data_IF_717852921035
#
_entry.id   IF_717852921035
#
_cell.length_a   1.000
_cell.length_b   1.000
_cell.length_c   1.000
_cell.angle_alpha   90.00
_cell.angle_beta   90.00
_cell.angle_gamma   90.00
#
_symmetry.space_group_name_H-M   'P 1'
#
loop_
_entity.id
_entity.type
_entity.pdbx_description
1 polymer ?
#
# COMPACT_ATOMS: atom_id res chain seq x y z
N UNK A 1 -23.45 -15.77 -3.56
CA UNK A 1 -23.81 -14.50 -3.63
C UNK A 1 -24.65 -14.34 -2.27
N UNK A 2 -26.37 -15.04 -2.33
CA UNK A 2 -27.37 -15.51 -1.31
C UNK A 2 -26.56 -15.71 0.50
N UNK A 3 -25.55 -16.64 0.32
CA UNK A 3 -25.08 -16.75 1.41
C UNK A 3 -23.55 -15.88 2.52
N UNK A 4 -23.63 -14.77 1.21
CA UNK A 4 -22.71 -13.56 1.57
C UNK A 4 -23.51 -12.84 2.43
N UNK A 5 -24.50 -12.32 1.92
CA UNK A 5 -25.62 -11.21 2.39
C UNK A 5 -25.93 -11.37 3.99
N UNK A 6 -25.98 -12.05 4.21
CA UNK A 6 -26.48 -12.25 5.96
C UNK A 6 -25.13 -11.94 6.95
N UNK A 7 -23.99 -11.79 6.72
CA UNK A 7 -23.27 -11.80 7.65
C UNK A 7 -22.61 -9.80 8.33
N UNK A 8 -23.72 -9.40 9.39
CA UNK A 8 -23.74 -7.82 9.90
C UNK A 8 -22.18 -7.54 9.66
N UNK A 9 -21.21 -8.07 9.93
CA UNK A 9 -19.76 -7.80 9.75
C UNK A 9 -19.28 -7.45 8.45
N UNK A 10 -19.80 -7.65 7.68
CA UNK A 10 -19.53 -7.07 5.90
C UNK A 10 -19.93 -5.92 5.98
N UNK A 11 -21.24 -5.43 6.67
CA UNK A 11 -21.96 -4.35 6.34
C UNK A 11 -21.28 -3.28 7.26
N UNK A 12 -20.54 -3.68 8.71
CA UNK A 12 -19.71 -2.83 9.57
C UNK A 12 -18.14 -2.72 8.66
N UNK A 13 -17.93 -3.42 8.24
CA UNK A 13 -16.17 -3.41 7.64
C UNK A 13 -16.81 -2.40 6.45
N UNK A 14 -17.52 -2.43 5.65
CA UNK A 14 -17.78 -1.62 4.95
C UNK A 14 -18.19 -0.38 5.18
N UNK A 15 -18.88 -0.10 5.79
CA UNK A 15 -19.20 1.30 6.45
C UNK A 15 -17.52 1.79 7.31
N UNK A 16 -17.04 1.23 8.09
CA UNK A 16 -15.86 1.39 8.51
C UNK A 16 -14.97 2.12 7.38
N UNK A 17 -14.70 1.72 6.15
CA UNK A 17 -13.81 1.59 5.30
C UNK A 17 -14.71 3.05 4.29
N UNK A 18 -16.07 2.98 4.21
CA UNK A 18 -16.91 4.30 3.69
C UNK A 18 -16.65 5.31 4.48
N UNK A 19 -16.40 5.77 6.03
CA UNK A 19 -16.65 6.48 6.64
C UNK A 19 -15.26 6.61 6.66
N UNK A 20 -14.53 6.14 6.72
CA UNK A 20 -13.07 6.27 6.95
C UNK A 20 -12.13 7.22 5.66
N UNK A 21 -12.77 6.93 4.20
CA UNK A 21 -12.10 7.80 3.67
C UNK A 21 -13.14 8.20 2.44
N UNK A 22 -14.64 8.12 2.58
CA UNK A 22 -15.24 9.03 1.67
C UNK A 22 -16.18 10.22 2.09
N UNK A 23 -16.08 10.57 3.68
CA UNK A 23 -16.88 11.74 4.02
C UNK A 23 -16.10 12.75 4.03
N UNK A 24 -16.14 13.49 3.17
CA UNK A 24 -15.63 15.02 3.37
C UNK A 24 -16.48 16.32 4.14
N UNK A 25 -17.39 15.53 4.62
CA UNK A 25 -18.34 16.49 5.86
C UNK A 25 -18.12 16.73 6.75
N UNK A 26 -16.85 16.00 7.71
CA UNK A 26 -16.48 16.02 8.75
C UNK A 26 -14.95 16.82 8.95
N UNK A 27 -14.74 17.52 9.88
CA UNK A 27 -13.54 18.17 10.32
C UNK A 27 -12.47 16.78 10.49
N UNK A 28 -11.37 17.49 9.73
CA UNK A 28 -10.18 16.17 9.04
C UNK A 28 -9.94 15.27 10.47
N UNK A 29 -9.75 16.20 11.68
CA UNK A 29 -9.16 15.44 12.86
C UNK A 29 -10.35 14.21 13.15
N UNK A 30 -11.99 14.99 13.59
CA UNK A 30 -12.94 14.13 13.63
C UNK A 30 -12.95 12.85 12.87
N UNK A 31 -12.64 12.54 11.70
CA UNK A 31 -12.45 11.61 10.70
C UNK A 31 -11.47 10.78 11.15
N UNK A 32 -10.31 11.57 11.23
CA UNK A 32 -9.30 10.58 11.52
C UNK A 32 -9.44 9.91 12.85
N UNK A 33 -9.70 10.58 14.02
CA UNK A 33 -9.98 9.95 15.18
C UNK A 33 -11.09 9.04 15.39
N UNK A 34 -11.88 9.66 15.00
CA UNK A 34 -13.46 8.56 14.45
C UNK A 34 -13.07 7.23 14.06
N UNK A 35 -12.35 7.17 12.63
CA UNK A 35 -11.81 6.02 11.73
C UNK A 35 -10.84 5.47 13.01
N UNK A 36 -10.02 5.65 13.90
CA UNK A 36 -8.99 4.83 14.44
C UNK A 36 -10.10 4.01 15.54
N UNK A 37 -11.02 5.16 16.30
CA UNK A 37 -11.76 3.99 17.42
C UNK A 37 -12.95 3.43 16.64
N UNK A 38 -13.07 3.52 15.66
CA UNK A 38 -14.05 2.15 14.81
C UNK A 38 -13.37 1.19 14.20
N UNK A 39 -12.22 1.46 13.71
CA UNK A 39 -11.39 -0.16 13.32
C UNK A 39 -10.90 -0.44 14.78
N UNK A 40 -10.50 0.28 16.13
CA UNK A 40 -10.20 -0.68 17.32
C UNK A 40 -11.25 -1.00 17.74
N UNK A 41 -12.41 -0.88 17.72
CA UNK A 41 -13.60 -1.71 18.51
C UNK A 41 -14.11 -2.41 17.44
N UNK A 42 -13.58 -2.08 16.17
CA UNK A 42 -14.43 -3.46 15.37
C UNK A 42 -13.29 -4.20 15.48
N UNK A 43 -11.93 -4.10 15.46
CA UNK A 43 -11.16 -5.32 15.97
C UNK A 43 -11.27 -5.71 17.25
N UNK A 44 -11.19 -5.16 18.27
CA UNK A 44 -12.33 -6.35 19.87
C UNK A 44 -13.38 -6.81 19.11
N UNK A 45 -14.32 -6.18 18.52
CA UNK A 45 -15.48 -7.05 18.24
C UNK A 45 -15.07 -8.52 17.25
N UNK A 46 -14.39 -8.73 16.61
CA UNK A 46 -13.77 -9.38 15.59
C UNK A 46 -12.72 -10.41 17.31
N UNK A 47 -12.09 -9.85 17.89
CA UNK A 47 -11.11 -10.76 18.89
C UNK A 47 -12.15 -11.51 19.57
N UNK A 48 -13.11 -11.16 20.27
CA UNK A 48 -14.31 -11.51 21.19
C UNK A 48 -14.85 -12.74 20.26
N UNK A 49 -15.00 -12.79 18.65
CA UNK A 49 -15.62 -14.05 18.36
C UNK A 49 -14.78 -14.99 18.12
N UNK A 50 -14.08 -15.98 18.89
CA UNK A 50 -12.91 -16.58 18.75
C UNK A 50 -12.89 -17.47 17.64
N UNK A 51 -12.05 -17.44 16.38
CA UNK A 51 -11.62 -17.94 15.14
C UNK A 51 -10.33 -18.44 15.17
N UNK A 52 -10.27 -19.83 15.06
CA UNK A 52 -9.01 -20.28 14.67
C UNK A 52 -7.84 -19.76 14.14
N UNK A 53 -6.72 -19.71 14.38
CA UNK A 53 -5.47 -18.44 14.10
C UNK A 53 -4.77 -19.96 13.86
N UNK A 54 -3.83 -19.67 12.92
CA UNK A 54 -2.57 -20.57 12.36
C UNK A 54 -1.77 -19.93 12.29
N UNK A 55 -0.88 -20.59 13.80
CA UNK A 55 0.31 -19.82 14.81
C UNK A 55 1.24 -19.67 13.17
N UNK A 56 1.56 -20.10 12.49
CA UNK A 56 2.67 -20.12 11.56
C UNK A 56 2.13 -18.87 10.67
N UNK A 57 1.09 -19.12 10.33
CA UNK A 57 0.73 -17.50 9.60
C UNK A 57 0.76 -16.44 10.53
N UNK A 58 0.03 -16.54 11.63
CA UNK A 58 0.40 -15.23 12.64
C UNK A 58 1.87 -15.06 12.66
N UNK A 59 2.80 -15.65 13.05
CA UNK A 59 3.95 -15.32 13.55
C UNK A 59 4.73 -14.41 11.94
N UNK A 60 4.37 -15.10 10.61
CA UNK A 60 4.80 -14.22 9.56
C UNK A 60 4.34 -13.10 9.69
N UNK A 61 2.77 -12.70 9.82
CA UNK A 61 1.83 -11.50 9.66
C UNK A 61 2.80 -10.21 10.77
N UNK A 62 3.28 -10.65 11.85
CA UNK A 62 3.92 -9.40 12.68
C UNK A 62 4.79 -9.03 12.10
N UNK A 63 5.54 -9.84 10.92
CA UNK A 63 7.03 -9.19 10.03
C UNK A 63 6.02 -7.52 9.36
N UNK A 64 5.11 -7.65 9.21
CA UNK A 64 4.52 -6.52 8.06
C UNK A 64 4.42 -5.05 9.52
N UNK A 65 5.17 -5.40 10.20
CA UNK A 65 3.90 -4.06 11.58
C UNK A 65 5.88 -3.91 11.95
N UNK A 66 7.00 -4.68 11.49
CA UNK A 66 8.29 -4.22 12.06
C UNK A 66 8.92 -3.31 11.07
N UNK A 67 8.38 -2.84 9.88
CA UNK A 67 8.96 -1.23 9.11
C UNK A 67 8.10 -0.13 10.04
N UNK A 68 6.71 -0.60 10.29
CA UNK A 68 6.32 1.03 11.27
C UNK A 68 6.72 0.79 12.24
N UNK A 69 7.27 -0.02 13.09
CA UNK A 69 7.79 0.00 14.53
C UNK A 69 8.98 0.56 14.88
N UNK A 70 9.70 -0.07 13.42
CA UNK A 70 11.12 0.52 13.40
C UNK A 70 11.11 2.26 13.29
N UNK A 71 10.46 2.89 12.54
CA UNK A 71 10.32 4.16 12.23
C UNK A 71 10.38 5.32 12.79
N UNK A 72 9.02 5.23 13.96
CA UNK A 72 9.03 5.90 14.93
C UNK A 72 10.18 5.91 16.19
N UNK A 73 10.47 4.66 16.66
CA UNK A 73 11.52 4.42 17.25
C UNK A 73 12.91 5.11 16.82
N UNK A 74 13.28 4.72 14.94
CA UNK A 74 14.24 5.73 14.98
C UNK A 74 14.31 7.05 14.86
N UNK A 75 13.15 7.34 14.47
CA UNK A 75 12.45 8.74 14.64
C UNK A 75 12.89 9.33 16.33
N UNK A 76 12.33 8.46 17.08
CA UNK A 76 12.44 9.22 18.86
C UNK A 76 14.18 9.17 18.92
N UNK A 77 14.97 7.85 18.53
CA UNK A 77 16.13 7.75 18.76
C UNK A 77 17.12 9.30 18.10
N UNK A 78 16.35 9.76 17.07
CA UNK A 78 16.75 11.03 16.04
C UNK A 78 16.33 12.23 17.31
N UNK A 79 15.62 12.74 18.07
CA UNK A 79 15.14 13.42 18.62
C UNK A 79 15.80 13.75 19.97
N UNK A 80 16.17 12.43 20.83
CA UNK A 80 17.17 12.16 21.68
C UNK A 80 18.40 13.23 21.45
N UNK A 81 18.89 12.82 19.94
CA UNK A 81 20.09 13.46 19.73
C UNK A 81 20.04 15.04 19.00
N UNK A 82 18.64 15.43 19.26
CA UNK A 82 18.86 16.53 18.83
C UNK A 82 18.85 17.10 17.38
N UNK A 83 18.50 16.29 16.41
CA UNK A 83 18.38 15.97 15.25
C UNK A 83 16.92 15.95 14.51
N UNK A 84 15.66 15.77 14.86
CA UNK A 84 15.02 16.27 14.71
C UNK A 84 13.75 16.95 15.83
N UNK A 85 12.60 17.63 15.78
CA UNK A 85 11.56 18.33 16.44
C UNK A 85 10.53 17.01 16.75
N UNK A 86 9.84 17.46 18.17
CA UNK A 86 8.72 16.52 18.21
C UNK A 86 7.86 16.54 17.73
N UNK A 87 7.26 18.00 17.05
CA UNK A 87 6.35 18.22 15.77
C UNK A 87 6.50 17.64 14.97
N UNK A 88 7.41 16.80 14.39
CA UNK A 88 7.57 15.87 13.28
C UNK A 88 7.66 13.83 13.89
N UNK A 89 8.25 13.78 15.19
CA UNK A 89 7.68 12.78 15.59
C UNK A 89 6.05 12.00 15.85
N UNK A 90 6.02 13.48 16.37
CA UNK A 90 4.02 13.36 16.45
C UNK A 90 3.07 13.00 15.06
N UNK A 91 3.46 13.74 14.48
CA UNK A 91 3.07 13.82 12.68
C UNK A 91 3.27 12.42 12.63
N UNK A 92 4.25 11.98 12.40
CA UNK A 92 4.67 10.41 11.85
C UNK A 92 3.75 9.29 12.68
N UNK A 93 3.85 9.47 13.98
CA UNK A 93 3.03 8.98 14.95
C UNK A 93 1.95 8.40 14.56
N UNK A 94 0.71 9.43 13.64
CA UNK A 94 -0.25 9.51 13.36
C UNK A 94 -0.61 8.44 12.53
N UNK A 95 0.50 8.78 11.32
CA UNK A 95 0.67 7.89 10.55
C UNK A 95 0.93 5.96 10.82
N UNK A 96 2.15 6.30 11.44
CA UNK A 96 1.84 4.60 12.00
C UNK A 96 0.52 3.96 12.75
N UNK A 97 0.36 4.57 13.64
CA UNK A 97 -1.00 4.08 14.12
C UNK A 97 -2.14 3.74 13.52
N UNK A 98 -2.15 4.47 12.55
CA UNK A 98 -3.35 3.94 11.92
C UNK A 98 -2.90 2.98 10.71
N UNK A 99 -1.93 2.66 10.40
CA UNK A 99 -1.08 1.31 9.90
C UNK A 99 -1.40 0.41 10.49
N UNK A 100 -0.92 0.11 11.89
CA UNK A 100 -0.86 -0.66 13.02
C UNK A 100 -2.52 -1.15 12.91
N UNK A 101 -3.39 -0.59 13.45
CA UNK A 101 -4.49 -1.03 13.84
C UNK A 101 -5.26 -1.41 12.24
N UNK A 102 -4.87 -1.01 11.29
CA UNK A 102 -5.62 -1.26 9.86
C UNK A 102 -4.65 -2.89 9.35
N UNK A 103 -3.82 -2.84 10.40
CA UNK A 103 -2.54 -4.27 9.62
C UNK A 103 -3.68 -5.28 10.71
N UNK A 104 -3.55 -4.77 12.16
CA UNK A 104 -4.63 -5.21 13.19
C UNK A 104 -5.70 -5.96 12.71
N UNK A 105 -6.60 -4.98 11.93
CA UNK A 105 -8.14 -5.13 11.56
C UNK A 105 -8.21 -6.38 10.72
N UNK A 106 -6.91 -6.04 9.86
CA UNK A 106 -7.01 -7.10 8.69
C UNK A 106 -6.49 -8.57 8.80
N UNK A 107 -5.49 -8.67 9.88
CA UNK A 107 -5.36 -9.85 10.24
C UNK A 107 -6.48 -10.80 11.33
N UNK A 108 -7.54 -10.14 11.92
CA UNK A 108 -8.30 -10.66 12.50
C UNK A 108 -10.02 -10.95 11.70
N UNK A 109 -9.72 -10.39 9.67
CA UNK A 109 -10.93 -10.29 9.01
C UNK A 109 -9.87 -11.97 8.38
N UNK A 110 -8.96 -11.69 8.32
CA UNK A 110 -8.71 -12.85 6.97
C UNK A 110 -8.61 -14.12 7.87
N UNK A 111 -8.36 -14.11 9.45
CA UNK A 111 -8.92 -15.40 10.13
C UNK A 111 -10.16 -15.71 10.23
N UNK A 112 -11.05 -14.52 10.28
CA UNK A 112 -12.63 -14.57 10.20
C UNK A 112 -13.09 -15.01 8.74
N UNK A 113 -12.67 -14.75 8.22
CA UNK A 113 -13.41 -14.82 6.68
C UNK A 113 -12.45 -16.14 5.60
N UNK A 114 -11.16 -16.06 5.92
CA UNK A 114 -10.29 -16.75 4.99
C UNK A 114 -10.50 -17.02 3.71
N UNK A 115 -11.62 -18.07 3.02
CA UNK A 115 -11.47 -17.82 1.44
C UNK A 115 -12.47 -16.82 0.78
N UNK A 116 -13.62 -16.56 1.69
CA UNK A 116 -14.32 -15.56 1.34
C UNK A 116 -13.61 -13.94 1.63
N UNK A 117 -12.54 -13.89 2.38
CA UNK A 117 -12.11 -12.25 2.40
C UNK A 117 -11.85 -11.65 0.95
N UNK A 118 -11.84 -12.12 -0.19
CA UNK A 118 -11.39 -11.45 -1.18
C UNK A 118 -12.51 -11.23 -1.96
N UNK A 119 -13.71 -11.59 -2.05
CA UNK A 119 -14.75 -11.27 -1.90
C UNK A 119 -15.23 -10.07 -1.04
N UNK A 120 -15.42 -10.38 -0.27
CA UNK A 120 -15.73 -9.52 0.82
C UNK A 120 -15.01 -7.75 0.69
N UNK A 121 -13.71 -8.25 0.21
CA UNK A 121 -13.14 -6.43 -0.02
C UNK A 121 -13.17 -6.24 -1.72
N UNK A 122 -13.31 -6.94 -2.48
CA UNK A 122 -14.18 -6.58 -3.82
C UNK A 122 -15.01 -5.74 -3.35
N UNK A 123 -16.37 -6.78 -2.65
CA UNK A 123 -17.75 -6.21 -2.58
C UNK A 123 -17.64 -5.09 -1.74
N UNK A 124 -16.89 -4.71 -0.60
CA UNK A 124 -16.93 -3.76 -0.28
C UNK A 124 -16.46 -2.45 -0.61
N UNK A 125 -15.38 -2.37 -1.26
CA UNK A 125 -14.24 -1.17 -2.00
C UNK A 125 -15.13 -0.54 -3.37
N UNK A 126 -15.44 -2.04 -3.63
CA UNK A 126 -16.80 -1.74 -5.13
C UNK A 126 -17.92 -1.02 -4.61
N UNK A 127 -18.29 -1.29 -3.56
CA UNK A 127 -19.55 -0.21 -2.93
C UNK A 127 -19.29 1.30 -2.42
N UNK A 128 -18.32 1.11 -2.04
CA UNK A 128 -17.86 2.71 -1.39
C UNK A 128 -17.59 3.36 -2.11
N UNK A 129 -16.82 2.60 -3.31
CA UNK A 129 -16.97 3.35 -4.96
C UNK A 129 -17.74 4.18 -5.87
N UNK A 130 -18.88 2.74 -5.88
CA UNK A 130 -19.81 3.09 -6.27
C UNK A 130 -20.84 4.70 -5.90
N UNK A 131 -20.50 4.55 -4.69
CA UNK A 131 -21.20 5.94 -4.12
C UNK A 131 -20.47 7.34 -4.49
N UNK A 132 -19.40 7.03 -4.57
CA UNK A 132 -17.99 8.19 -4.95
C UNK A 132 -18.42 8.43 -6.49
N UNK A 133 -18.67 7.62 -7.12
CA UNK A 133 -18.88 7.72 -8.83
C UNK A 133 -20.03 8.11 -8.86
N UNK A 134 -21.36 7.68 -8.27
CA UNK A 134 -22.80 8.26 -8.32
C UNK A 134 -22.65 9.86 -7.92
N UNK A 135 -21.58 10.14 -6.92
CA UNK A 135 -21.13 11.93 -6.22
C UNK A 135 -20.82 12.47 -7.27
N UNK A 136 -19.70 12.10 -8.07
CA UNK A 136 -18.93 12.38 -9.08
C UNK A 136 -20.22 12.55 -10.68
N UNK A 137 -21.18 11.25 -11.00
CA UNK A 137 -21.62 11.90 -12.38
C UNK A 137 -22.87 12.90 -12.30
N UNK A 138 -23.06 12.96 -10.82
CA UNK A 138 -23.94 14.11 -10.51
C UNK A 138 -23.41 15.34 -10.79
N UNK A 139 -22.09 15.33 -10.32
CA UNK A 139 -21.35 16.73 -10.21
C UNK A 139 -21.18 17.19 -11.65
N UNK A 140 -20.36 15.98 -12.65
CA UNK A 140 -19.78 16.58 -14.23
C UNK A 140 -20.37 16.13 -14.85
N UNK A 141 -21.53 15.40 -15.08
CA UNK A 141 -21.84 13.74 -15.98
C UNK A 141 -20.93 12.57 -16.38
N UNK A 142 -21.34 11.41 -16.59
CA UNK A 142 -20.73 10.14 -17.48
C UNK A 142 -19.52 10.72 -18.36
N UNK A 143 -19.59 11.43 -19.19
CA UNK A 143 -18.63 11.55 -20.54
C UNK A 143 -17.54 12.08 -19.85
N UNK A 144 -17.87 13.41 -19.04
CA UNK A 144 -16.46 14.18 -18.23
C UNK A 144 -15.54 13.48 -17.41
N UNK A 145 -15.97 12.12 -16.75
CA UNK A 145 -15.55 11.48 -16.18
C UNK A 145 -14.71 10.30 -17.19
N UNK A 146 -15.09 9.72 -18.02
CA UNK A 146 -14.38 8.73 -18.78
C UNK A 146 -13.62 9.54 -19.34
N UNK A 147 -13.02 10.90 -19.84
CA UNK A 147 -12.54 11.62 -20.85
C UNK A 147 -11.24 11.97 -19.44
N UNK A 148 -11.51 12.31 -18.23
CA UNK A 148 -10.78 12.34 -17.32
C UNK A 148 -9.65 10.99 -17.03
N UNK A 149 -10.24 10.28 -17.01
CA UNK A 149 -10.04 8.86 -16.85
C UNK A 149 -8.93 8.69 -17.97
N UNK A 150 -8.79 8.62 -18.95
CA UNK A 150 -7.99 8.63 -20.39
C UNK A 150 -6.79 10.09 -20.47
N UNK A 151 -7.16 10.96 -19.97
CA UNK A 151 -6.03 12.11 -20.17
C UNK A 151 -6.56 12.47 -21.22
N UNK A 152 -7.87 12.53 -22.22
CA UNK A 152 -8.27 13.60 -23.23
C UNK A 152 -8.57 14.54 -23.13
N UNK A 153 -8.87 14.94 -21.75
CA UNK A 153 -9.32 16.24 -21.16
C UNK A 153 -8.02 17.40 -19.98
N UNK A 154 -6.66 16.57 -19.80
CA UNK A 154 -6.45 17.21 -18.69
C UNK A 154 -5.69 18.66 -19.56
N UNK A 155 -5.29 18.48 -20.49
CA UNK A 155 -4.79 19.82 -21.24
C UNK A 155 -5.74 21.15 -21.59
N UNK A 156 -7.19 20.56 -21.62
CA UNK A 156 -8.37 21.58 -21.95
C UNK A 156 -9.20 22.41 -20.09
N UNK A 157 -8.62 20.86 -19.06
CA UNK A 157 -9.11 21.57 -17.98
C UNK A 157 -8.61 20.71 -16.83
N UNK A 158 -7.75 20.60 -17.01
CA UNK A 158 -6.49 20.41 -15.56
C UNK A 158 -6.00 21.09 -14.10
N UNK A 159 -6.45 22.52 -14.95
CA UNK A 159 -5.78 23.89 -13.79
C UNK A 159 -7.33 24.71 -13.90
N UNK A 160 -8.70 23.63 -14.65
CA UNK A 160 -9.65 24.59 -14.28
C UNK A 160 -10.29 24.66 -12.78
N UNK A 161 -11.05 24.85 -12.31
CA UNK A 161 -12.25 24.99 -10.81
C UNK A 161 -12.99 22.98 -11.03
N UNK A 162 -13.13 23.01 -12.53
CA UNK A 162 -14.02 21.27 -12.86
C UNK A 162 -12.76 20.32 -12.50
N UNK A 163 -11.81 20.55 -12.85
CA UNK A 163 -10.81 19.80 -12.68
C UNK A 163 -9.94 19.59 -11.31
N UNK A 164 -9.45 20.31 -11.14
CA UNK A 164 -9.60 20.59 -8.95
C UNK A 164 -10.73 19.98 -8.24
N UNK A 165 -11.75 20.54 -8.81
CA UNK A 165 -13.16 19.50 -7.91
C UNK A 165 -13.53 17.69 -8.31
N UNK A 166 -12.83 17.52 -9.84
CA UNK A 166 -12.65 15.73 -10.31
C UNK A 166 -11.84 15.54 -9.22
N UNK A 167 -10.31 16.10 -9.09
CA UNK A 167 -9.31 15.46 -8.47
C UNK A 167 -10.01 15.41 -6.66
N UNK A 168 -10.38 16.35 -6.44
CA UNK A 168 -10.84 16.04 -4.58
C UNK A 168 -11.84 15.26 -4.74
N UNK A 169 -12.79 14.48 -5.47
CA UNK A 169 -14.09 13.56 -5.46
C UNK A 169 -13.02 11.99 -6.36
N UNK A 170 -11.88 12.11 -7.15
CA UNK A 170 -11.60 10.86 -7.56
C UNK A 170 -10.22 10.52 -7.56
N UNK A 171 -9.03 11.34 -7.58
CA UNK A 171 -7.84 11.31 -6.90
C UNK A 171 -6.87 11.03 -6.13
N UNK A 172 -7.52 11.64 -4.81
CA UNK A 172 -7.18 11.61 -3.61
C UNK A 172 -7.91 10.41 -3.16
N UNK A 173 -8.62 9.02 -3.67
CA UNK A 173 -9.11 8.09 -3.09
C UNK A 173 -7.55 7.04 -3.14
N UNK A 174 -7.45 6.66 -1.96
CA UNK A 174 -6.63 5.25 -2.18
C UNK A 174 -7.41 3.91 -2.44
N UNK A 175 -8.59 3.75 -3.09
CA UNK A 175 -9.68 2.78 -3.98
C UNK A 175 -8.30 2.59 -5.41
N UNK A 176 -8.22 3.71 -5.82
CA UNK A 176 -8.09 3.55 -7.53
C UNK A 176 -6.67 2.85 -7.27
N UNK A 177 -5.57 2.29 -6.15
CA UNK A 177 -4.39 1.95 -5.86
C UNK A 177 -4.24 0.70 -5.49
N UNK A 178 -5.56 0.43 -4.52
CA UNK A 178 -6.14 -0.88 -4.44
C UNK A 178 -6.82 -1.92 -4.91
N UNK A 179 -7.67 -1.42 -6.02
CA UNK A 179 -8.29 -1.98 -6.69
C UNK A 179 -7.25 -3.41 -7.98
N UNK A 180 -6.27 -2.68 -8.37
CA UNK A 180 -5.43 -3.44 -9.54
C UNK A 180 -4.84 -4.70 -8.65
N UNK A 181 -4.56 -4.07 -6.71
CA UNK A 181 -4.17 -5.56 -6.13
C UNK A 181 -4.81 -6.81 -6.07
N UNK A 182 -6.48 -6.12 -5.90
CA UNK A 182 -7.59 -7.22 -6.03
C UNK A 182 -7.79 -7.81 -7.58
N UNK A 183 -7.49 -7.54 -8.57
CA UNK A 183 -7.56 -7.52 -9.24
C UNK A 183 -6.07 -8.63 -9.55
N UNK A 184 -5.32 -8.39 -9.24
CA UNK A 184 -3.93 -9.48 -9.01
C UNK A 184 -4.36 -11.03 -8.36
N UNK A 185 -5.07 -10.08 -7.50
CA UNK A 185 -5.41 -11.66 -6.32
C UNK A 185 -6.64 -12.24 -7.37
N UNK A 186 -7.76 -12.18 -7.83
CA UNK A 186 -8.42 -12.72 -8.80
C UNK A 186 -8.01 -13.31 -9.72
N UNK A 187 -7.09 -12.71 -10.60
CA UNK A 187 -5.81 -13.38 -11.68
C UNK A 187 -5.50 -14.86 -10.82
N UNK A 188 -4.73 -14.83 -9.49
CA UNK A 188 -3.84 -15.61 -9.05
C UNK A 188 -4.75 -16.44 -7.82
N UNK A 189 -6.04 -16.44 -7.85
CA UNK A 189 -7.08 -17.56 -7.10
C UNK A 189 -7.49 -18.66 -8.37
N UNK A 190 -7.18 -19.83 -7.19
CA UNK A 190 -7.46 -21.37 -8.18
C UNK A 190 -9.10 -20.87 -8.30
N UNK A 191 -10.06 -21.82 -9.41
CA UNK A 191 -11.27 -21.95 -9.75
C UNK A 191 -12.07 -21.26 -11.49
N UNK A 192 -12.58 -21.36 -11.57
CA UNK A 192 -13.27 -21.14 -13.03
C UNK A 192 -12.67 -19.35 -13.39
N UNK A 193 -12.52 -19.48 -14.64
CA UNK A 193 -12.19 -18.18 -14.99
C UNK A 193 -13.37 -17.29 -15.64
N UNK A 194 -14.52 -17.13 -15.49
CA UNK A 194 -15.72 -16.92 -15.88
C UNK A 194 -16.03 -16.68 -14.37
N UNK A 195 -15.56 -17.12 -13.18
CA UNK A 195 -16.07 -16.49 -11.61
C UNK A 195 -14.94 -14.80 -11.06
N UNK A 196 -13.97 -14.88 -12.22
CA UNK A 196 -12.68 -13.88 -12.06
C UNK A 196 -12.67 -12.98 -12.54
N UNK A 197 -13.11 -13.15 -13.97
CA UNK A 197 -13.10 -12.10 -15.07
C UNK A 197 -13.69 -10.64 -14.50
N UNK A 198 -15.09 -10.92 -14.09
CA UNK A 198 -15.98 -9.83 -13.99
C UNK A 198 -14.89 -9.22 -12.70
N UNK A 199 -14.85 -9.41 -11.31
CA UNK A 199 -14.02 -8.94 -10.34
C UNK A 199 -12.35 -7.97 -11.03
N UNK A 200 -12.05 -8.67 -11.72
CA UNK A 200 -10.70 -8.23 -12.48
C UNK A 200 -11.03 -7.33 -13.07
N UNK A 201 -12.30 -7.03 -14.67
CA UNK A 201 -12.56 -6.35 -15.28
C UNK A 201 -13.13 -4.89 -14.51
N UNK A 202 -13.83 -5.52 -13.26
CA UNK A 202 -14.52 -4.30 -12.80
C UNK A 202 -13.20 -3.77 -11.82
N UNK A 203 -12.37 -4.53 -11.41
CA UNK A 203 -11.39 -3.40 -10.72
C UNK A 203 -10.25 -2.57 -11.31
N UNK A 204 -10.26 -2.83 -12.73
CA UNK A 204 -9.20 -1.85 -13.49
C UNK A 204 -10.44 -1.34 -13.61
N UNK A 205 -11.27 -1.05 -14.63
CA UNK A 205 -12.18 -0.59 -14.47
C UNK A 205 -12.39 0.94 -13.26
N UNK A 206 -12.56 0.75 -12.13
CA UNK A 206 -12.53 1.57 -11.37
C UNK A 206 -11.28 2.28 -10.83
N UNK A 207 -10.04 1.44 -10.84
CA UNK A 207 -8.58 2.32 -11.38
C UNK A 207 -8.82 3.42 -12.08
N UNK A 208 -9.22 2.67 -13.23
CA UNK A 208 -8.93 4.05 -14.65
C UNK A 208 -9.85 5.25 -14.14
N UNK A 209 -11.33 5.27 -13.67
CA UNK A 209 -11.87 5.96 -13.48
C UNK A 209 -10.94 7.00 -12.11
N UNK A 210 -10.72 6.72 -11.08
CA UNK A 210 -9.59 7.23 -10.09
C UNK A 210 -8.32 7.65 -10.92
N UNK A 211 -8.02 7.94 -11.92
CA UNK A 211 -7.13 8.51 -12.62
C UNK A 211 -5.81 8.27 -12.44
N UNK A 212 -5.67 6.73 -11.71
CA UNK A 212 -4.47 6.26 -10.75
C UNK A 212 -3.86 5.78 -12.25
N UNK A 213 -3.27 5.63 -13.31
CA UNK A 213 -2.75 5.00 -14.26
C UNK A 213 -1.75 4.26 -14.12
N UNK A 214 -0.30 4.63 -12.72
CA UNK A 214 0.45 4.20 -12.64
C UNK A 214 0.18 2.78 -11.74
N UNK A 215 -1.17 2.72 -11.07
CA UNK A 215 -1.23 1.35 -10.76
C UNK A 215 -1.86 0.39 -11.48
N UNK A 216 -2.40 0.82 -12.86
CA UNK A 216 -2.53 -0.18 -13.83
C UNK A 216 -1.42 -1.04 -14.70
N UNK A 217 -0.08 0.33 -14.92
CA UNK A 217 1.00 -0.17 -15.32
C UNK A 217 1.53 -1.25 -14.60
N UNK A 218 1.05 -0.67 -12.98
CA UNK A 218 1.92 -1.88 -11.82
C UNK A 218 1.58 -2.83 -12.24
N UNK A 219 0.17 -2.87 -12.67
CA UNK A 219 -0.83 -4.26 -12.32
C UNK A 219 -0.20 -5.32 -14.01
N UNK A 220 -0.40 -4.21 -14.70
CA UNK A 220 0.33 -5.29 -15.77
C UNK A 220 2.04 -5.45 -15.43
N UNK A 221 2.74 -4.86 -15.41
CA UNK A 221 4.38 -5.40 -15.12
C UNK A 221 3.97 -6.61 -14.20
N UNK A 222 3.49 -6.85 -13.21
CA UNK A 222 3.49 -8.11 -12.07
C UNK A 222 2.57 -8.89 -12.52
N UNK A 223 1.19 -8.53 -13.26
CA UNK A 223 1.03 -9.60 -14.35
C UNK A 223 1.83 -10.53 -15.15
N UNK A 224 1.97 -9.73 -16.32
CA UNK A 224 3.24 -9.82 -16.77
C UNK A 224 4.49 -11.19 -16.31
N UNK A 225 5.04 -10.52 -15.55
CA UNK A 225 6.12 -10.86 -14.85
C UNK A 225 5.61 -12.52 -14.19
N UNK A 226 4.56 -12.28 -13.69
CA UNK A 226 4.11 -13.22 -12.64
C UNK A 226 4.01 -14.59 -13.66
N UNK A 227 3.24 -14.01 -14.51
CA UNK A 227 3.23 -15.55 -15.78
C UNK A 227 4.41 -15.65 -15.94
N UNK A 228 5.65 -15.08 -16.43
CA UNK A 228 7.17 -15.53 -16.92
C UNK A 228 7.29 -16.44 -15.73
N UNK A 229 7.42 -15.76 -14.82
CA UNK A 229 8.14 -16.59 -13.70
C UNK A 229 7.21 -17.90 -13.35
N UNK A 230 6.13 -17.88 -13.54
CA UNK A 230 5.53 -19.69 -13.96
C UNK A 230 6.02 -20.85 -15.15
N UNK A 231 6.27 -19.94 -15.82
CA UNK A 231 7.07 -20.88 -16.98
C UNK A 231 8.09 -21.38 -16.56
N UNK A 232 8.91 -20.38 -15.95
CA UNK A 232 10.66 -20.47 -15.35
C UNK A 232 10.76 -20.53 -13.68
N UNK A 233 10.93 -22.19 -13.67
CA UNK A 233 10.56 -22.62 -12.15
C UNK A 233 12.13 -21.94 -11.01
N UNK A 234 12.99 -22.25 -11.53
CA UNK A 234 14.40 -21.62 -10.98
C UNK A 234 14.59 -20.14 -11.13
N UNK A 235 14.29 -19.24 -12.25
CA UNK A 235 14.28 -17.79 -11.49
C UNK A 235 12.73 -17.58 -10.95
N UNK A 236 11.43 -18.50 -10.90
CA UNK A 236 10.89 -17.61 -9.92
C UNK A 236 11.76 -17.97 -8.27
N UNK A 237 12.24 -19.34 -8.29
CA UNK A 237 12.78 -19.54 -7.26
C UNK A 237 13.52 -18.52 -6.54
N UNK A 238 14.56 -18.23 -7.25
CA UNK A 238 15.70 -16.72 -7.52
C UNK A 238 14.99 -15.29 -6.98
N UNK A 239 13.67 -15.25 -7.63
CA UNK A 239 13.11 -13.88 -7.34
C UNK A 239 12.77 -14.16 -6.15
N UNK A 240 12.18 -15.01 -5.43
CA UNK A 240 11.78 -15.12 -4.37
C UNK A 240 12.93 -14.85 -3.56
N UNK A 241 13.83 -15.33 -3.55
CA UNK A 241 14.85 -15.27 -2.77
C UNK A 241 15.71 -14.50 -2.48
N UNK A 242 15.51 -13.71 -3.99
CA UNK A 242 16.80 -11.91 -3.89
C UNK A 242 15.82 -11.24 -4.08
N UNK A 243 14.58 -11.21 -4.26
CA UNK A 243 13.75 -9.91 -5.20
C UNK A 243 13.62 -8.66 -3.80
N UNK A 244 13.45 -9.06 -2.76
CA UNK A 244 13.82 -8.28 -1.67
C UNK A 244 15.44 -7.39 -1.65
N UNK A 245 16.10 -8.34 -1.93
CA UNK A 245 17.32 -6.97 -2.24
C UNK A 245 17.33 -6.72 -2.98
N UNK A 246 17.37 -7.19 -4.19
CA UNK A 246 17.09 -6.71 -5.99
C UNK A 246 16.26 -5.16 -5.82
N UNK A 247 14.73 -4.86 -4.75
CA UNK A 247 14.29 -3.94 -4.64
C UNK A 247 15.27 -2.96 -4.21
N UNK A 248 15.90 -3.30 -2.88
CA UNK A 248 16.63 -2.16 -2.26
C UNK A 248 17.60 -1.81 -2.87
N UNK A 249 18.53 -2.30 -3.75
CA UNK A 249 19.05 -2.13 -4.81
C UNK A 249 18.62 -1.24 -5.97
N UNK A 250 17.75 -1.67 -6.63
CA UNK A 250 16.50 -0.69 -7.53
C UNK A 250 15.97 0.72 -6.60
N UNK A 251 15.76 0.60 -5.56
CA UNK A 251 15.73 1.82 -4.54
C UNK A 251 16.76 2.91 -4.24
N UNK A 252 17.89 2.40 -4.21
CA UNK A 252 19.41 3.01 -3.79
C UNK A 252 19.78 3.83 -5.53
N UNK A 253 19.55 2.67 -6.44
CA UNK A 253 20.27 2.77 -7.46
C UNK A 253 19.33 4.35 -8.08
N UNK A 254 17.49 4.12 -8.01
CA UNK A 254 17.01 5.56 -8.10
C UNK A 254 17.10 6.68 -7.35
N UNK A 255 17.51 6.66 -5.97
CA UNK A 255 18.06 7.63 -5.24
C UNK A 255 19.37 8.51 -6.01
N UNK A 256 20.13 7.30 -6.09
CA UNK A 256 21.38 8.10 -7.13
C UNK A 256 21.19 8.69 -8.40
N UNK A 257 20.55 8.83 -8.86
CA UNK A 257 20.27 9.05 -10.31
C UNK A 257 19.46 10.22 -9.71
N UNK A 258 18.62 10.88 -8.83
CA UNK A 258 17.67 11.97 -8.20
C UNK A 258 18.80 12.64 -8.01
N UNK A 259 20.00 12.07 -7.02
CA UNK A 259 20.86 13.26 -6.34
C UNK A 259 22.05 13.52 -7.34
N UNK A 260 21.93 12.84 -8.36
CA UNK A 260 22.95 13.39 -9.63
C UNK A 260 22.05 14.21 -10.55
N UNK A 261 20.99 14.73 -10.58
CA UNK A 261 20.56 15.56 -11.34
C UNK A 261 19.57 14.45 -12.76
N UNK A 262 20.50 13.37 -12.72
CA UNK A 262 19.74 12.63 -14.25
C UNK A 262 18.46 12.20 -14.03
N UNK A 263 17.97 12.17 -13.31
CA UNK A 263 16.06 12.24 -12.75
C UNK A 263 15.89 13.58 -14.32
N UNK A 264 16.24 14.53 -13.65
CA UNK A 264 15.63 15.70 -14.40
C UNK A 264 16.41 16.04 -15.81
N UNK A 265 17.45 15.70 -16.09
CA UNK A 265 18.25 15.78 -17.23
C UNK A 265 16.85 14.39 -18.31
N UNK A 266 16.81 13.27 -17.64
CA UNK A 266 16.15 12.82 -18.82
C UNK A 266 14.59 13.22 -19.00
N UNK A 267 14.32 13.50 -18.05
CA UNK A 267 12.61 14.50 -17.75
C UNK A 267 12.68 15.27 -18.79
N UNK A 268 13.60 16.32 -18.88
CA UNK A 268 13.72 17.61 -20.12
C UNK A 268 14.15 16.80 -21.57
N UNK A 269 15.10 15.71 -21.51
CA UNK A 269 15.64 15.05 -23.24
C UNK A 269 13.89 14.23 -23.41
N UNK A 270 13.35 14.00 -23.03
CA UNK A 270 12.34 13.08 -23.43
C UNK A 270 10.73 13.83 -23.34
N UNK A 271 10.41 15.72 -23.29
CA UNK A 271 9.65 16.12 -22.62
C UNK A 271 8.86 15.64 -22.02
N UNK A 272 8.63 15.38 -20.46
CA UNK A 272 8.29 14.46 -19.92
C UNK A 272 8.09 15.52 -18.64
N UNK A 273 6.76 16.06 -18.63
CA UNK A 273 6.23 17.07 -17.60
C UNK A 273 5.89 16.12 -16.62
N UNK A 274 7.03 16.63 -15.48
CA UNK A 274 7.19 16.48 -13.96
C UNK A 274 5.78 16.40 -12.72
N UNK A 275 5.22 17.46 -13.12
CA UNK A 275 4.35 18.06 -12.59
C UNK A 275 4.33 18.97 -11.64
N UNK A 276 5.55 19.39 -11.54
CA UNK A 276 6.18 20.27 -10.41
C UNK A 276 6.76 19.46 -9.26
N UNK A 277 7.38 17.93 -9.44
CA UNK A 277 7.96 17.08 -8.81
C UNK A 277 9.13 17.77 -8.65
N UNK A 278 9.73 18.33 -9.94
CA UNK A 278 11.24 18.77 -9.95
C UNK A 278 11.49 20.00 -8.98
N UNK A 279 10.55 20.68 -8.71
CA UNK A 279 10.53 21.87 -7.85
C UNK A 279 10.61 21.12 -6.14
N UNK A 280 10.05 20.20 -5.68
CA UNK A 280 10.03 19.28 -4.24
C UNK A 280 11.08 18.81 -4.55
N UNK A 281 11.58 17.86 -5.49
CA UNK A 281 12.90 17.21 -5.70
C UNK A 281 14.12 18.00 -5.18
N UNK A 282 14.28 18.59 -5.85
CA UNK A 282 15.37 20.08 -5.70
C UNK A 282 15.54 20.48 -4.39
N UNK A 283 14.30 21.10 -3.86
CA UNK A 283 14.37 21.80 -2.56
C UNK A 283 14.32 20.66 -1.48
N UNK A 284 14.50 19.69 -1.61
CA UNK A 284 14.71 18.71 -0.46
C UNK A 284 15.93 17.97 -0.80
N UNK A 285 16.50 17.70 -1.89
CA UNK A 285 17.54 17.32 -2.32
C UNK A 285 18.91 18.33 -1.69
N UNK A 286 18.63 19.91 -2.08
CA UNK A 286 19.63 20.96 -1.30
C UNK A 286 19.48 20.91 0.57
N UNK A 287 18.75 20.08 0.70
CA UNK A 287 18.89 20.44 2.14
C UNK A 287 19.09 18.67 2.96
N UNK A 288 19.20 17.37 1.74
CA UNK A 288 19.91 16.27 2.38
C UNK A 288 21.07 16.54 1.62
N UNK A 289 21.68 15.10 1.87
CA UNK A 289 22.46 14.52 1.25
C UNK A 289 22.58 12.72 0.78
N UNK A 290 22.98 12.02 -0.11
CA UNK A 290 23.30 11.02 -0.95
C UNK A 290 24.58 10.32 -0.06
N UNK A 291 24.44 10.35 1.08
CA UNK A 291 25.77 10.18 1.97
C UNK A 291 25.38 8.82 2.87
N UNK A 292 26.45 7.96 3.44
CA UNK A 292 26.07 6.77 4.61
C UNK A 292 25.77 7.86 5.85
N UNK A 293 26.31 8.91 6.36
CA UNK A 293 26.09 9.27 7.45
C UNK A 293 25.09 9.98 7.54
N UNK A 294 24.08 10.50 6.96
CA UNK A 294 22.91 11.40 6.43
C UNK A 294 21.79 10.58 7.29
N UNK A 295 21.60 11.17 8.48
CA UNK A 295 20.67 9.82 9.47
C UNK A 295 19.30 10.07 9.02
N UNK A 296 19.09 11.38 8.15
CA UNK A 296 17.86 12.03 7.95
C UNK A 296 16.84 12.99 9.26
N UNK A 297 15.80 13.30 8.86
CA UNK A 297 14.96 14.45 9.41
C UNK A 297 13.70 13.74 10.40
N UNK A 298 13.86 12.65 10.36
CA UNK A 298 12.54 11.85 11.46
C UNK A 298 11.30 11.45 10.64
N UNK A 299 11.04 10.59 10.75
CA UNK A 299 9.82 10.16 10.05
C UNK A 299 8.43 11.18 10.49
N UNK A 300 7.93 11.61 9.37
CA UNK A 300 7.23 12.25 9.62
C UNK A 300 7.38 13.59 8.65
N UNK A 301 8.64 14.21 9.27
CA UNK A 301 8.96 15.45 8.93
C UNK A 301 8.70 16.50 7.26
N UNK A 302 8.92 15.66 6.34
CA UNK A 302 7.67 15.87 5.05
C UNK A 302 6.89 16.27 5.08
N UNK A 303 5.98 15.62 5.36
CA UNK A 303 4.12 15.95 5.65
C UNK A 303 4.41 17.31 6.38
N UNK A 304 4.77 17.57 7.68
CA UNK A 304 4.69 18.49 8.41
C UNK A 304 5.43 19.68 7.78
N UNK A 305 6.32 19.26 7.14
CA UNK A 305 7.38 20.47 6.64
C UNK A 305 6.32 21.47 5.63
N UNK A 306 5.93 20.70 4.61
CA UNK A 306 5.18 20.96 3.48
C UNK A 306 3.84 21.88 4.07
N UNK A 307 3.07 20.66 4.98
CA UNK A 307 1.36 21.61 5.74
C UNK A 307 1.78 22.33 6.63
N UNK A 308 3.19 23.18 7.23
CA UNK A 308 3.28 24.30 7.90
C UNK A 308 3.78 25.51 7.18
N UNK A 309 4.92 25.13 6.35
CA UNK A 309 5.88 26.41 5.50
C UNK A 309 5.66 26.71 4.01
N UNK A 310 5.66 27.85 4.65
CA UNK A 310 5.29 28.84 3.06
C UNK A 310 7.03 28.50 2.57
N UNK A 311 6.84 28.22 0.83
CA UNK A 311 5.72 28.83 -0.18
C UNK A 311 5.19 27.20 -0.13
N UNK A 312 5.16 26.51 0.66
CA UNK A 312 4.26 25.05 -0.31
C UNK A 312 2.67 24.68 1.28
N UNK A 313 2.30 25.84 1.73
CA UNK A 313 1.62 25.19 2.44
C UNK A 313 0.14 24.90 2.21
N UNK A 314 -0.42 23.77 2.89
CA UNK A 314 -1.09 22.96 2.35
C UNK A 314 -1.26 21.85 1.26
N UNK A 315 0.35 21.40 0.76
CA UNK A 315 0.94 20.20 0.18
C UNK A 315 0.90 19.40 1.14
N UNK A 316 0.03 18.28 0.23
CA UNK A 316 -0.10 16.88 1.40
C UNK A 316 1.52 15.91 1.05
N UNK A 317 2.25 15.85 0.12
CA UNK A 317 3.41 14.85 -0.03
C UNK A 317 4.45 15.46 -1.36
N UNK A 318 5.29 14.63 -1.84
CA UNK A 318 5.92 15.42 -2.68
C UNK A 318 5.78 13.75 -3.86
N UNK A 319 4.75 13.32 -3.58
CA UNK A 319 4.30 12.00 -4.46
C UNK A 319 5.86 11.35 -5.07
N UNK A 320 6.71 10.85 -4.15
CA UNK A 320 7.66 9.94 -4.08
C UNK A 320 7.84 9.25 -2.70
N UNK A 321 7.35 8.54 -2.33
CA UNK A 321 7.79 7.63 -1.05
C UNK A 321 8.96 7.40 -0.75
N UNK A 322 9.94 7.10 -1.86
CA UNK A 322 11.52 6.57 -1.81
C UNK A 322 12.26 7.38 -1.23
N UNK A 323 11.49 8.58 -2.18
CA UNK A 323 12.94 10.24 -1.59
C UNK A 323 12.52 10.63 -0.13
N UNK A 324 11.02 10.66 0.01
CA UNK A 324 10.77 10.97 1.07
C UNK A 324 10.88 9.93 2.46
N UNK A 325 11.15 8.68 2.67
CA UNK A 325 11.45 7.51 3.34
C UNK A 325 13.06 8.26 3.59
N UNK A 326 13.75 8.24 2.01
CA UNK A 326 15.14 8.64 2.22
C UNK A 326 15.60 9.82 3.49
N UNK A 327 14.70 11.37 2.86
CA UNK A 327 14.64 12.20 3.25
C UNK A 327 14.58 11.92 4.61
N UNK A 328 13.62 11.50 5.33
CA UNK A 328 13.34 11.06 6.78
C UNK A 328 14.40 10.35 7.44
N UNK A 329 14.82 9.39 6.91
CA UNK A 329 15.07 8.17 7.92
C UNK A 329 16.77 7.98 7.14
N UNK A 330 17.58 9.12 6.64
CA UNK A 330 18.32 8.86 6.22
C UNK A 330 18.97 7.37 5.29
N UNK A 331 20.30 7.30 4.63
CA UNK A 331 20.52 5.91 4.12
C UNK A 331 20.74 4.71 4.64
N UNK A 332 20.40 4.59 6.32
CA UNK A 332 20.85 3.30 6.88
C UNK A 332 19.53 3.15 7.29
N UNK A 333 18.72 4.21 7.94
CA UNK A 333 17.25 4.10 8.36
C UNK A 333 16.73 3.34 7.26
N UNK A 334 16.80 4.00 5.85
CA UNK A 334 15.96 3.72 4.56
C UNK A 334 16.30 2.37 4.01
N UNK A 335 17.79 2.01 4.40
CA UNK A 335 17.90 0.64 4.12
C UNK A 335 17.14 -0.36 5.22
N UNK A 336 17.37 -0.17 5.98
CA UNK A 336 17.06 -1.07 7.28
C UNK A 336 15.48 -0.58 7.16
N UNK A 337 14.44 -0.08 6.71
CA UNK A 337 12.86 0.25 6.97
C UNK A 337 12.90 -0.79 5.09
N UNK A 338 13.30 -0.68 4.32
CA UNK A 338 12.97 -1.26 2.90
C UNK A 338 13.56 -2.78 3.05
N UNK A 339 14.71 -3.15 3.89
CA UNK A 339 14.78 -4.48 4.81
C UNK A 339 13.91 -4.94 5.52
N UNK A 340 13.43 -4.53 6.34
CA UNK A 340 12.28 -5.37 7.12
C UNK A 340 10.98 -5.14 5.86
N UNK A 341 10.49 -4.35 5.39
CA UNK A 341 9.63 -4.44 4.54
C UNK A 341 9.58 -4.99 2.89
N UNK A 342 10.66 -5.39 2.72
CA UNK A 342 10.68 -6.45 1.62
C UNK A 342 12.17 -7.67 1.49
N UNK A 343 13.21 -7.00 2.07
CA UNK A 343 14.12 -8.13 2.03
C UNK A 343 13.92 -9.00 2.77
N UNK A 344 13.47 -9.22 4.44
CA UNK A 344 13.75 -9.95 5.21
C UNK A 344 12.74 -10.71 5.27
N UNK A 345 11.69 -10.55 4.79
CA UNK A 345 9.90 -10.47 4.63
C UNK A 345 10.03 -11.87 3.73
N UNK A 346 10.93 -12.19 2.74
CA UNK A 346 11.07 -13.40 2.13
C UNK A 346 12.11 -14.63 2.86
N UNK A 347 12.59 -14.58 3.61
CA UNK A 347 13.08 -15.94 4.62
C UNK A 347 12.30 -16.10 5.60
N UNK A 348 11.37 -14.99 6.17
CA UNK A 348 10.37 -15.40 7.13
C UNK A 348 8.99 -16.31 6.86
N UNK A 349 8.76 -15.90 5.13
CA UNK A 349 7.45 -17.24 4.67
C UNK A 349 7.89 -18.08 4.29
N UNK A 350 9.40 -18.57 4.22
CA UNK A 350 9.76 -20.10 4.33
C UNK A 350 9.56 -20.76 5.33
N UNK A 351 8.22 -20.18 6.52
CA UNK A 351 7.92 -20.65 7.90
C UNK A 351 6.82 -21.17 7.20
N UNK A 352 5.87 -20.97 6.06
CA UNK A 352 4.82 -21.14 5.77
C UNK A 352 4.52 -21.68 4.31
N UNK A 353 5.11 -21.39 3.13
CA UNK A 353 5.73 -21.83 1.62
C UNK A 353 6.19 -20.73 1.24
N UNK A 354 7.49 -21.38 0.35
CA UNK A 354 7.62 -20.34 -0.55
C UNK A 354 6.73 -20.13 -1.48
N UNK A 355 5.31 -20.57 -1.73
CA UNK A 355 4.49 -19.90 -2.48
C UNK A 355 3.68 -18.54 -2.04
N UNK A 356 3.30 -18.42 -0.29
CA UNK A 356 3.28 -17.21 -0.18
C UNK A 356 3.99 -16.10 0.14
N UNK A 357 5.77 -16.53 -0.07
CA UNK A 357 6.74 -15.64 -0.28
C UNK A 357 6.52 -15.41 -1.53
N UNK A 358 5.92 -15.84 -2.55
CA UNK A 358 5.90 -15.50 -3.96
C UNK A 358 4.77 -14.44 -4.47
N UNK A 359 3.61 -14.71 -3.77
CA UNK A 359 2.60 -13.56 -3.66
C UNK A 359 2.64 -12.38 -2.65
N UNK A 360 3.46 -12.58 -1.78
CA UNK A 360 4.14 -11.79 -0.88
C UNK A 360 5.52 -10.16 -1.75
N UNK A 361 6.07 -11.15 -2.56
CA UNK A 361 6.85 -10.54 -3.41
C UNK A 361 7.02 -10.27 -4.33
N UNK A 362 5.48 -10.34 -5.67
CA UNK A 362 4.98 -9.71 -6.57
C UNK A 362 3.56 -8.46 -6.02
N UNK A 363 3.00 -8.64 -4.57
CA UNK A 363 2.23 -7.48 -4.01
C UNK A 363 3.45 -6.38 -3.76
N UNK A 364 4.20 -6.73 -3.27
CA UNK A 364 5.17 -5.89 -2.83
C UNK A 364 5.96 -5.03 -3.85
N UNK A 365 6.46 -5.52 -4.94
CA UNK A 365 6.50 -5.05 -6.36
C UNK A 365 5.50 -3.87 -7.29
N UNK A 366 4.35 -4.68 -6.81
CA UNK A 366 3.40 -3.81 -7.15
C UNK A 366 3.39 -2.22 -6.37
N UNK A 367 3.44 -2.21 -4.97
CA UNK A 367 3.47 -1.81 -4.06
C UNK A 367 4.82 -0.51 -4.35
N UNK A 368 5.95 -1.46 -4.77
CA UNK A 368 6.97 -0.54 -5.14
C UNK A 368 7.40 0.23 -6.41
N UNK A 369 6.61 -0.17 -7.38
CA UNK A 369 5.81 0.64 -8.40
C UNK A 369 5.89 1.80 -8.30
N UNK A 370 4.81 1.75 -7.17
CA UNK A 370 3.51 2.78 -6.99
C UNK A 370 4.66 4.02 -5.93
N UNK A 371 5.27 3.37 -4.62
CA UNK A 371 6.31 4.36 -4.37
C UNK A 371 6.97 5.23 -5.36
N UNK A 372 7.46 5.20 -6.53
CA UNK A 372 8.22 5.58 -7.13
C UNK A 372 7.84 7.15 -7.55
N UNK A 373 5.98 7.47 -7.86
CA UNK A 373 5.47 8.37 -8.26
C UNK A 373 4.05 8.96 -7.39
N UNK A 374 3.96 8.42 -6.13
CA UNK A 374 3.09 8.44 -5.32
C UNK A 374 3.06 8.37 -4.10
N UNK A 375 2.21 8.79 -3.42
CA UNK A 375 2.51 8.54 -1.58
C UNK A 375 2.21 7.61 -0.88
N UNK A 376 2.09 6.52 -1.32
CA UNK A 376 0.84 5.26 -1.17
C UNK A 376 1.62 4.34 0.13
N UNK A 377 2.69 4.57 0.72
CA UNK A 377 3.51 3.84 1.78
C UNK A 377 2.36 4.30 3.05
N UNK A 378 2.13 4.96 2.80
CA UNK A 378 0.61 6.24 4.31
C UNK A 378 -0.67 5.74 3.50
N UNK A 379 -0.44 5.08 2.42
CA UNK A 379 -2.10 4.85 2.34
C UNK A 379 -2.75 3.14 2.44
N UNK A 380 -3.40 3.54 3.45
CA UNK A 380 -4.01 2.57 4.15
C UNK A 380 -4.66 0.93 3.36
N UNK A 381 -5.33 1.61 2.54
CA UNK A 381 -6.08 0.54 1.53
C UNK A 381 -5.03 -0.17 1.10
N UNK A 382 -4.38 0.19 0.22
CA UNK A 382 -3.39 -0.01 -0.44
C UNK A 382 -2.51 -1.51 0.22
N UNK A 383 -1.72 -1.04 1.35
CA UNK A 383 -0.65 -1.77 2.24
C UNK A 383 -1.65 -2.78 2.80
N UNK A 384 -3.23 -3.03 3.44
CA UNK A 384 -3.97 -3.34 3.86
C UNK A 384 -3.98 -4.93 2.55
N UNK A 385 -4.15 -4.41 1.47
CA UNK A 385 -4.13 -5.21 0.85
C UNK A 385 -2.81 -5.89 0.12
N UNK A 386 -2.07 -5.41 0.12
CA UNK A 386 -0.95 -5.72 -0.15
C UNK A 386 -0.46 -6.98 1.24
N UNK A 387 -0.97 -6.53 2.49
CA UNK A 387 -1.19 -7.13 3.66
C UNK A 387 -1.83 -8.48 3.82
N UNK A 388 -2.79 -8.82 3.21
CA UNK A 388 -3.93 -9.85 3.33
C UNK A 388 -4.06 -11.26 2.04
N UNK A 389 -3.80 -10.17 0.80
CA UNK A 389 -3.79 -10.63 -0.39
C UNK A 389 -3.04 -11.90 -0.37
N UNK A 390 -1.49 -11.77 -0.05
CA UNK A 390 -0.45 -12.54 -0.35
C UNK A 390 -1.24 -14.09 0.74
N UNK A 391 -1.78 -13.72 1.75
CA UNK A 391 -2.00 -14.94 2.86
C UNK A 391 -3.18 -15.47 2.24
N UNK A 392 -4.25 -14.85 2.41
CA UNK A 392 -5.70 -15.60 1.37
C UNK A 392 -5.84 -16.24 0.28
N UNK A 393 -4.45 -16.33 -0.60
CA UNK A 393 -4.07 -17.04 -1.71
C UNK A 393 -3.49 -17.80 -1.43
N UNK A 394 -2.80 -18.32 -0.40
CA UNK A 394 -1.59 -19.45 0.37
C UNK A 394 -2.98 -20.38 1.39
N UNK A 395 -4.09 -19.63 2.05
CA UNK A 395 -4.85 -20.11 2.45
C UNK A 395 -6.27 -20.98 1.04
N UNK A 396 -6.08 -20.15 0.51
CA UNK A 396 -7.10 -20.23 -0.83
C UNK A 396 -6.61 -21.77 -2.06
N UNK A 397 -5.50 -21.91 -1.94
CA UNK A 397 -4.52 -22.86 -2.89
C UNK A 397 -4.03 -24.33 -1.89
N UNK A 398 -4.36 -24.13 -0.05
CA UNK A 398 -3.99 -24.98 1.01
C UNK A 398 -5.22 -24.99 1.98
N UNK A 399 -6.36 -25.62 1.11
CA UNK A 399 -7.54 -25.54 2.22
C UNK A 399 -7.42 -27.30 3.36
N UNK A 400 -6.83 -27.67 3.07
CA UNK A 400 -6.39 -28.67 3.96
C UNK A 400 -5.35 -28.33 5.45
N UNK A 401 -4.89 -27.00 4.89
CA UNK A 401 -3.85 -26.62 5.79
C UNK A 401 -4.43 -26.17 7.42
N UNK A 402 -5.83 -26.35 7.20
CA UNK A 402 -6.46 -25.95 8.32
C UNK A 402 -6.50 -27.49 9.17
N UNK A 403 -6.03 -28.71 8.82
CA UNK A 403 -5.47 -29.45 9.65
C UNK A 403 -4.18 -30.01 10.21
N UNK A 404 -3.49 -29.18 9.28
CA UNK A 404 -1.96 -29.05 10.24
C UNK A 404 -1.49 -28.09 11.25
N UNK A 405 -2.43 -28.27 11.97
CA UNK A 405 -2.05 -27.68 13.88
C UNK A 405 -0.64 -28.74 14.09
N UNK A 406 -0.34 -29.31 13.35
CA UNK A 406 0.95 -30.45 14.38
C UNK A 406 2.50 -29.87 13.87
N UNK A 407 3.01 -29.26 12.91
CA UNK A 407 4.00 -29.54 12.47
C UNK A 407 4.98 -28.17 12.69
N UNK A 408 4.88 -27.76 14.39
CA UNK A 408 6.27 -26.71 14.19
C UNK A 408 7.12 -27.49 15.46
N UNK A 409 6.41 -28.26 15.83
CA UNK A 409 7.57 -29.59 16.64
C UNK A 409 9.20 -29.86 15.71
N UNK A 410 8.40 -30.19 14.57
CA UNK A 410 9.40 -30.90 13.44
C UNK A 410 10.58 -29.75 12.89
N UNK A 411 10.17 -28.55 13.26
CA UNK A 411 11.19 -27.44 12.47
C UNK A 411 12.12 -27.37 14.15
N UNK A 412 12.23 -27.17 15.17
CA UNK A 412 12.96 -27.32 16.39
C UNK A 412 13.57 -28.55 16.68
N UNK A 413 13.44 -29.83 15.59
CA UNK A 413 13.99 -30.92 16.03
C UNK A 413 15.77 -30.85 14.85
N UNK A 414 15.80 -30.00 13.49
CA UNK A 414 16.45 -30.13 12.79
C UNK A 414 17.81 -28.82 13.01
N UNK A 415 17.48 -28.02 14.41
CA UNK A 415 18.62 -27.33 14.42
C UNK A 415 19.45 -27.88 15.76
N UNK A 416 18.86 -29.32 15.68
CA UNK A 416 20.19 -29.82 16.95
C UNK A 416 20.00 -31.57 16.61
N UNK A 417 20.84 -31.31 14.90
CA UNK A 417 21.20 -32.43 15.15
C UNK A 417 22.34 -32.26 14.04
#
# INVERSE_FOLDING_TARGET
>A
MKTLLKDKSLYIFTFILVFGNLTTVLPANIRFYGYLLILLLFSIYLMKNNHVKHKALSHSMRYMFYPWLFAPIYTFILLLIGKTELEYFIGGMSDVLKLLLIFWTGYELLFKYQERILNFLFLSFSFAYVILTINGFVQFGPLYILLMAFNLSEERFGWSVEGEAFDKIFEVHEFGLAFPLIALAYLWKSGDWKQKFFPIIISLLFSLICAKRIAIGAFLVVAVLSYILSHLPLIKRMFVKCGGLLFIVIIFSFLFFIYNGVYEIYAEQYDVDLKGRDIFYNYFISRSSFSFDYLGDGFGYIRKYLANKDPFNGIMGIHNDILRIYIELGAVGTFIFFSLMFGFNIRKHKIINNECSYYYILTSLYCLITYFSDNTIAYSLIQFCNMILPYYLFLNKNPNSKDNQTNITTMRHRRYV
#
